data_IF_331558926316
#
_entry.id   IF_331558926316
#
_cell.length_a   1.000
_cell.length_b   1.000
_cell.length_c   1.000
_cell.angle_alpha   90.00
_cell.angle_beta   90.00
_cell.angle_gamma   90.00
#
_symmetry.space_group_name_H-M   'P 1'
#
loop_
_entity.id
_entity.type
_entity.pdbx_description
1 polymer ?
#
# COMPACT_ATOMS: atom_id res chain seq x y z
N UNK A 1 13.55 -3.49 -27.00
CA UNK A 1 13.48 -4.28 -27.81
C UNK A 1 12.51 -5.30 -28.06
N UNK A 2 11.36 -4.81 -26.94
CA UNK A 2 10.07 -5.72 -26.95
C UNK A 2 8.92 -5.66 -27.86
N UNK A 3 9.13 -4.57 -28.16
CA UNK A 3 7.60 -3.57 -29.34
C UNK A 3 7.35 -4.80 -30.39
N UNK A 4 8.36 -5.33 -31.35
CA UNK A 4 8.72 -5.91 -32.98
C UNK A 4 8.07 -7.13 -32.65
N UNK A 5 7.08 -7.91 -31.60
CA UNK A 5 6.86 -8.91 -32.30
C UNK A 5 5.01 -8.74 -32.82
N UNK A 6 4.47 -8.10 -31.47
CA UNK A 6 3.35 -8.04 -31.55
C UNK A 6 3.25 -6.46 -32.80
N UNK A 7 4.37 -5.37 -33.12
CA UNK A 7 3.99 -4.92 -34.18
C UNK A 7 4.18 -5.47 -35.68
N UNK A 8 5.18 -6.66 -35.32
CA UNK A 8 5.35 -7.15 -36.98
C UNK A 8 3.78 -7.78 -36.82
N UNK A 9 2.97 -8.84 -36.09
CA UNK A 9 2.12 -9.50 -36.54
C UNK A 9 0.71 -8.01 -36.86
N UNK A 10 0.64 -7.13 -36.27
CA UNK A 10 -0.43 -5.97 -36.69
C UNK A 10 0.30 -5.18 -37.85
N UNK A 11 1.58 -5.18 -37.97
CA UNK A 11 1.98 -4.73 -39.18
C UNK A 11 1.84 -5.31 -40.47
N UNK A 12 1.68 -6.83 -40.05
CA UNK A 12 1.86 -7.27 -41.47
C UNK A 12 0.64 -7.76 -41.79
N UNK A 13 -0.77 -7.27 -41.49
CA UNK A 13 -1.88 -6.90 -42.43
C UNK A 13 -1.58 -5.49 -43.51
N UNK A 14 -0.39 -4.53 -43.59
CA UNK A 14 0.11 -3.81 -44.64
C UNK A 14 0.42 -5.05 -45.65
N UNK A 15 -0.28 -5.06 -46.61
CA UNK A 15 -0.04 -5.99 -48.09
C UNK A 15 1.20 -4.95 -48.15
N UNK A 16 2.33 -6.58 -48.28
CA UNK A 16 3.72 -5.99 -48.20
C UNK A 16 3.73 -6.53 -49.70
N UNK A 17 3.83 -6.47 -51.48
CA UNK A 17 3.91 -6.29 -52.45
C UNK A 17 4.98 -6.57 -52.65
N UNK A 18 5.40 -8.18 -53.45
CA UNK A 18 6.69 -8.03 -54.10
C UNK A 18 8.17 -8.86 -53.38
N UNK A 19 8.00 -9.86 -53.88
CA UNK A 19 9.25 -11.21 -54.32
C UNK A 19 10.69 -11.39 -53.35
N UNK A 20 10.83 -10.93 -52.46
CA UNK A 20 11.97 -11.27 -51.84
C UNK A 20 11.94 -11.34 -49.86
N UNK A 21 10.45 -11.76 -49.72
CA UNK A 21 9.79 -11.29 -47.98
C UNK A 21 10.10 -12.26 -47.28
N UNK A 22 10.09 -13.68 -47.93
CA UNK A 22 10.45 -14.28 -46.82
C UNK A 22 11.25 -14.99 -46.05
N UNK A 23 12.42 -14.76 -46.67
CA UNK A 23 13.79 -14.70 -46.32
C UNK A 23 14.06 -13.25 -45.33
N UNK A 24 13.80 -12.37 -45.21
CA UNK A 24 13.32 -11.42 -44.32
C UNK A 24 12.78 -11.55 -42.95
N UNK A 25 11.75 -12.51 -43.18
CA UNK A 25 11.04 -13.17 -42.05
C UNK A 25 12.00 -14.13 -41.68
N UNK A 26 12.56 -14.73 -41.93
CA UNK A 26 13.44 -16.02 -41.65
C UNK A 26 14.40 -15.50 -40.90
N UNK A 27 14.94 -14.17 -41.22
CA UNK A 27 16.11 -13.62 -40.26
C UNK A 27 15.34 -12.76 -39.05
N UNK A 28 14.45 -12.92 -38.89
CA UNK A 28 14.14 -12.22 -37.49
C UNK A 28 13.48 -13.41 -36.96
N UNK A 29 12.71 -14.10 -37.24
CA UNK A 29 12.03 -15.53 -36.51
C UNK A 29 13.52 -16.32 -36.28
N UNK A 30 14.85 -16.24 -37.04
CA UNK A 30 16.33 -17.19 -35.98
C UNK A 30 16.53 -16.41 -34.97
N UNK A 31 16.21 -15.10 -34.90
CA UNK A 31 16.80 -14.34 -33.67
C UNK A 31 16.11 -14.72 -32.29
N UNK A 32 14.77 -14.77 -32.71
CA UNK A 32 13.85 -16.04 -31.72
C UNK A 32 13.90 -17.17 -31.57
N UNK A 33 14.88 -18.13 -32.55
CA UNK A 33 15.52 -19.38 -31.99
C UNK A 33 14.17 -20.44 -32.44
N UNK A 34 13.72 -19.49 -33.51
CA UNK A 34 12.28 -20.41 -34.61
C UNK A 34 12.98 -20.68 -36.19
N UNK A 35 13.37 -21.66 -36.28
CA UNK A 35 14.29 -22.15 -37.30
C UNK A 35 12.98 -22.63 -38.54
N UNK A 36 13.30 -22.09 -39.53
CA UNK A 36 12.09 -21.77 -40.45
C UNK A 36 12.82 -22.39 -42.05
N UNK A 37 12.45 -23.69 -42.41
CA UNK A 37 12.66 -23.85 -43.70
C UNK A 37 11.45 -23.19 -44.44
N UNK A 38 11.31 -22.27 -45.25
CA UNK A 38 9.65 -21.41 -45.58
C UNK A 38 10.05 -22.34 -47.27
N UNK A 39 8.98 -23.33 -47.27
CA UNK A 39 8.99 -23.45 -48.78
C UNK A 39 7.83 -23.08 -49.49
N UNK A 40 8.44 -22.36 -50.79
CA UNK A 40 7.46 -21.63 -51.66
C UNK A 40 6.28 -22.32 -52.25
N UNK A 41 5.42 -23.27 -51.51
CA UNK A 41 3.85 -23.44 -51.82
C UNK A 41 3.24 -23.22 -51.01
N UNK A 42 1.79 -22.70 -51.66
CA UNK A 42 0.62 -22.00 -51.15
C UNK A 42 0.44 -23.53 -49.59
N UNK A 43 -0.22 -22.75 -48.67
CA UNK A 43 -0.53 -23.48 -47.70
C UNK A 43 -1.66 -22.76 -47.02
N UNK A 44 -2.40 -23.61 -47.49
CA UNK A 44 -4.20 -23.06 -47.28
C UNK A 44 -4.66 -24.03 -45.86
N UNK A 45 -4.93 -22.67 -44.55
CA UNK A 45 -5.21 -23.30 -43.20
C UNK A 45 -4.22 -22.25 -42.22
N UNK A 46 -4.46 -21.19 -42.29
CA UNK A 46 -4.69 -20.19 -41.15
C UNK A 46 -5.89 -19.56 -40.82
N UNK A 47 -5.28 -19.59 -38.74
CA UNK A 47 -6.67 -19.51 -38.52
C UNK A 47 -6.72 -17.80 -37.28
N UNK A 48 -5.17 -17.30 -37.64
CA UNK A 48 -5.30 -15.85 -37.12
C UNK A 48 -4.81 -14.26 -37.79
N UNK A 49 -3.87 -15.12 -38.93
CA UNK A 49 -3.45 -14.04 -39.64
C UNK A 49 -4.68 -14.12 -40.89
N UNK A 50 -4.84 -12.80 -41.72
CA UNK A 50 -5.77 -12.79 -42.55
C UNK A 50 -5.58 -13.51 -43.55
N UNK A 51 -6.74 -14.16 -44.10
CA UNK A 51 -7.01 -14.46 -45.51
C UNK A 51 -6.37 -13.79 -46.47
N UNK A 52 -5.46 -12.93 -46.91
CA UNK A 52 -5.10 -12.48 -47.98
C UNK A 52 -4.94 -13.39 -49.15
N UNK A 53 -6.04 -13.62 -50.02
CA UNK A 53 -5.61 -14.64 -51.45
C UNK A 53 -4.40 -13.91 -51.94
N UNK A 54 -3.18 -14.87 -52.15
CA UNK A 54 -2.51 -14.75 -52.23
C UNK A 54 -0.89 -14.81 -51.89
N UNK A 55 0.27 -15.57 -51.69
CA UNK A 55 1.83 -15.77 -50.67
C UNK A 55 1.53 -15.53 -49.47
N UNK A 56 1.24 -16.49 -48.87
CA UNK A 56 1.61 -16.36 -47.29
C UNK A 56 3.21 -17.67 -47.17
N UNK A 57 3.71 -16.51 -46.26
CA UNK A 57 5.17 -16.59 -45.70
C UNK A 57 4.48 -18.00 -44.61
N UNK A 58 4.24 -17.96 -43.77
CA UNK A 58 4.26 -18.86 -42.32
C UNK A 58 2.97 -19.99 -42.32
N UNK A 59 3.41 -20.88 -42.58
CA UNK A 59 2.50 -22.68 -42.56
C UNK A 59 1.66 -22.23 -40.92
N UNK A 60 0.44 -22.46 -40.71
CA UNK A 60 -0.34 -23.13 -39.57
C UNK A 60 0.70 -23.08 -38.43
N UNK A 61 1.78 -24.11 -38.79
CA UNK A 61 2.58 -24.38 -37.24
C UNK A 61 3.62 -23.50 -36.88
N UNK A 62 3.24 -22.66 -37.26
CA UNK A 62 4.94 -21.45 -37.32
C UNK A 62 3.62 -20.65 -36.82
N UNK A 63 2.13 -20.23 -37.19
CA UNK A 63 1.77 -19.41 -36.50
C UNK A 63 1.37 -19.62 -35.08
N UNK A 64 1.05 -20.90 -34.86
CA UNK A 64 0.64 -21.45 -33.25
C UNK A 64 2.07 -21.55 -32.53
N UNK A 65 3.31 -21.18 -32.93
CA UNK A 65 4.17 -21.20 -32.59
C UNK A 65 5.12 -19.73 -32.45
N UNK A 66 4.24 -18.96 -33.40
CA UNK A 66 4.44 -17.41 -32.79
C UNK A 66 3.40 -16.89 -31.84
N UNK A 67 2.01 -17.77 -32.20
CA UNK A 67 1.49 -17.09 -30.93
C UNK A 67 1.45 -17.65 -29.48
N UNK A 68 2.12 -18.92 -29.24
CA UNK A 68 2.59 -19.33 -28.37
C UNK A 68 3.89 -18.82 -27.55
N UNK A 69 4.70 -18.20 -28.60
CA UNK A 69 5.71 -17.02 -28.13
C UNK A 69 5.34 -16.01 -27.59
N UNK A 70 4.11 -15.50 -28.22
CA UNK A 70 3.89 -13.99 -27.90
C UNK A 70 2.93 -14.21 -26.56
N UNK A 71 2.34 -15.50 -26.70
CA UNK A 71 1.37 -15.14 -25.35
C UNK A 71 2.34 -15.83 -24.24
N UNK A 72 3.70 -16.33 -24.31
CA UNK A 72 4.56 -16.20 -23.04
C UNK A 72 5.43 -14.82 -23.05
N UNK A 73 5.71 -14.30 -23.68
CA UNK A 73 6.38 -13.00 -23.86
C UNK A 73 5.02 -12.40 -22.82
N UNK A 74 3.97 -12.01 -23.58
CA UNK A 74 2.83 -11.14 -22.87
C UNK A 74 2.87 -11.65 -21.24
N UNK A 75 3.29 -12.64 -20.86
CA UNK A 75 2.67 -13.40 -19.67
C UNK A 75 3.81 -12.89 -18.97
N UNK A 76 5.07 -12.94 -19.25
CA UNK A 76 6.46 -12.39 -19.01
C UNK A 76 6.70 -11.28 -18.53
N UNK A 77 6.34 -10.09 -19.59
CA UNK A 77 6.34 -9.18 -19.19
C UNK A 77 5.03 -8.63 -18.07
N UNK A 78 4.24 -9.27 -18.01
CA UNK A 78 2.86 -8.96 -16.89
C UNK A 78 3.15 -9.15 -15.80
N UNK A 79 4.07 -10.27 -15.90
CA UNK A 79 4.56 -10.87 -14.25
C UNK A 79 5.55 -9.86 -13.81
N UNK A 80 6.62 -9.76 -14.86
CA UNK A 80 7.60 -8.71 -14.51
C UNK A 80 7.10 -7.32 -13.80
N UNK A 81 6.47 -7.03 -14.83
CA UNK A 81 5.41 -5.45 -14.36
C UNK A 81 4.87 -5.41 -12.93
N UNK A 82 4.39 -6.47 -12.57
CA UNK A 82 3.72 -6.84 -11.32
C UNK A 82 4.42 -7.11 -10.35
N UNK A 83 5.90 -8.03 -10.29
CA UNK A 83 6.65 -8.02 -9.32
C UNK A 83 7.06 -6.40 -9.01
N UNK A 84 7.15 -6.19 -10.51
CA UNK A 84 8.18 -4.61 -9.84
C UNK A 84 7.30 -3.81 -8.74
N UNK A 85 5.77 -3.40 -9.62
CA UNK A 85 4.92 -2.40 -8.99
C UNK A 85 4.59 -3.25 -7.26
N UNK A 86 4.47 -4.99 -7.48
CA UNK A 86 4.33 -4.99 -5.78
C UNK A 86 5.65 -4.85 -4.59
N UNK A 87 6.92 -5.07 -5.53
CA UNK A 87 8.08 -4.44 -4.81
C UNK A 87 8.13 -2.76 -4.37
N UNK A 88 7.80 -2.08 -5.30
CA UNK A 88 7.51 -0.88 -5.10
C UNK A 88 6.53 -0.18 -4.28
N UNK A 89 5.28 -1.02 -4.12
CA UNK A 89 4.08 -0.64 -3.31
C UNK A 89 4.39 -1.10 -1.50
N UNK A 90 5.49 -2.24 -1.53
CA UNK A 90 5.51 -2.62 -0.73
C UNK A 90 7.07 -1.85 -0.08
N UNK A 91 7.48 -1.39 -0.54
CA UNK A 91 8.82 -0.42 0.00
C UNK A 91 8.31 1.16 0.43
N UNK A 92 7.47 1.24 -0.39
CA UNK A 92 6.33 2.23 0.50
C UNK A 92 5.46 2.19 1.42
N UNK A 93 5.08 1.17 1.87
CA UNK A 93 4.14 0.57 2.47
C UNK A 93 4.86 0.41 4.25
N UNK A 94 5.77 0.12 3.92
CA UNK A 94 7.26 0.00 5.02
C UNK A 94 7.51 1.49 5.31
N UNK A 95 7.80 2.39 4.40
CA UNK A 95 8.55 3.35 4.88
C UNK A 95 7.31 4.32 5.43
N UNK A 96 6.02 3.97 4.94
CA UNK A 96 4.96 4.63 5.49
C UNK A 96 4.91 4.47 7.13
N UNK A 97 4.95 3.42 7.42
CA UNK A 97 4.83 2.76 8.81
C UNK A 97 5.85 3.05 9.27
N UNK A 98 7.25 3.03 8.36
CA UNK A 98 8.13 3.93 9.87
C UNK A 98 7.79 4.88 9.98
N UNK A 99 7.77 6.09 9.16
CA UNK A 99 7.48 7.62 9.23
C UNK A 99 6.36 7.38 10.19
N UNK A 100 5.21 6.90 10.47
CA UNK A 100 4.44 6.92 11.52
C UNK A 100 5.09 6.58 12.43
N UNK A 101 5.49 6.12 12.64
CA UNK A 101 5.90 5.31 14.06
C UNK A 101 7.12 6.14 14.63
N UNK A 102 8.23 7.05 14.26
CA UNK A 102 9.24 7.92 14.19
C UNK A 102 8.25 8.96 14.59
N UNK A 103 7.30 9.58 13.91
CA UNK A 103 6.29 10.72 14.22
C UNK A 103 5.53 10.67 15.54
N UNK A 104 5.13 9.25 15.61
CA UNK A 104 4.50 9.25 17.31
C UNK A 104 5.44 9.35 18.05
N UNK A 105 6.79 8.45 17.75
CA UNK A 105 7.62 8.53 19.01
C UNK A 105 8.60 9.96 19.34
N UNK A 106 8.37 10.74 17.81
CA UNK A 106 9.12 12.03 18.10
C UNK A 106 8.07 12.57 18.82
N UNK A 107 6.83 13.20 19.08
CA UNK A 107 5.82 14.03 19.60
C UNK A 107 5.98 13.23 21.01
N UNK A 108 6.07 11.92 21.21
CA UNK A 108 6.11 11.32 22.70
C UNK A 108 7.42 11.76 23.23
N UNK A 109 8.35 12.30 22.71
CA UNK A 109 9.75 12.81 23.15
C UNK A 109 9.76 14.11 23.47
N UNK A 110 8.84 14.99 22.58
CA UNK A 110 9.22 16.29 22.49
C UNK A 110 7.78 16.74 23.47
N UNK A 111 6.95 16.12 23.99
CA UNK A 111 5.91 15.74 25.01
C UNK A 111 6.32 15.62 26.35
N UNK A 112 7.30 15.03 26.43
CA UNK A 112 7.73 14.93 27.57
C UNK A 112 9.29 15.60 28.01
N UNK A 113 9.62 16.23 27.04
CA UNK A 113 10.94 17.20 27.05
C UNK A 113 10.20 18.64 27.30
N UNK A 114 9.10 19.01 26.89
CA UNK A 114 8.14 20.07 27.51
C UNK A 114 7.76 20.14 28.69
N UNK A 115 7.09 18.76 29.08
CA UNK A 115 6.57 19.04 30.47
C UNK A 115 7.69 18.76 31.40
N UNK A 116 8.40 18.09 30.99
CA UNK A 116 9.92 17.89 32.26
C UNK A 116 10.55 19.22 32.34
N UNK A 117 10.66 20.11 31.44
CA UNK A 117 10.94 21.42 31.27
C UNK A 117 10.11 22.34 32.29
N UNK A 118 8.82 23.10 31.55
CA UNK A 118 7.95 23.00 32.43
C UNK A 118 7.54 22.36 33.69
N UNK A 119 7.17 22.05 34.42
CA UNK A 119 6.31 20.87 34.68
C UNK A 119 7.07 20.04 35.79
N UNK A 120 8.12 19.72 35.90
CA UNK A 120 9.15 19.11 36.24
C UNK A 120 8.76 18.07 37.64
N UNK A 121 8.39 18.99 38.17
CA UNK A 121 7.64 18.23 39.62
C UNK A 121 6.08 17.59 39.77
N UNK A 122 5.56 18.05 38.62
CA UNK A 122 4.21 17.81 38.00
C UNK A 122 3.94 16.23 36.87
N UNK A 123 4.76 16.85 36.35
CA UNK A 123 5.15 15.56 35.22
C UNK A 123 5.27 14.34 35.55
N UNK A 124 6.23 14.13 36.73
CA UNK A 124 6.42 12.72 37.10
C UNK A 124 5.42 11.97 37.07
N UNK A 125 4.45 12.48 38.30
CA UNK A 125 2.79 11.46 38.27
C UNK A 125 2.21 11.26 36.81
N UNK A 126 2.66 12.22 35.80
CA UNK A 126 1.84 11.92 34.54
C UNK A 126 2.30 11.43 33.54
N UNK A 127 3.61 11.00 33.59
CA UNK A 127 4.95 10.38 32.75
C UNK A 127 4.14 8.91 32.23
N UNK A 128 3.67 8.26 33.14
CA UNK A 128 3.44 6.86 32.73
C UNK A 128 1.57 6.93 32.33
N UNK A 129 1.28 7.98 32.14
CA UNK A 129 -0.10 8.05 31.38
C UNK A 129 0.47 8.13 29.87
N UNK A 130 1.20 9.30 29.97
CA UNK A 130 1.81 10.04 29.06
C UNK A 130 2.49 8.76 27.90
N UNK A 131 2.82 8.15 28.59
CA UNK A 131 3.68 6.63 27.94
C UNK A 131 2.81 6.00 27.74
N UNK A 132 1.28 5.50 28.20
CA UNK A 132 0.79 4.98 28.02
C UNK A 132 -0.36 5.29 26.91
N UNK A 133 -0.66 6.48 26.65
CA UNK A 133 -1.36 7.22 25.63
C UNK A 133 -0.52 7.16 24.38
N UNK A 134 0.53 7.46 24.25
CA UNK A 134 1.65 7.43 23.40
C UNK A 134 1.63 5.53 22.92
N UNK A 135 1.78 4.51 23.47
CA UNK A 135 1.78 3.68 22.95
C UNK A 135 0.61 2.94 22.45
N UNK A 136 -0.78 3.38 23.07
CA UNK A 136 -1.89 3.19 22.28
C UNK A 136 -2.26 4.29 21.15
N UNK A 137 -1.72 4.65 20.75
CA UNK A 137 -1.35 5.35 19.61
C UNK A 137 -1.11 4.68 18.75
N UNK A 138 0.27 4.23 19.20
CA UNK A 138 1.28 3.33 17.88
C UNK A 138 0.36 2.26 17.50
N UNK A 139 0.05 1.37 18.39
CA UNK A 139 -1.61 0.04 18.29
C UNK A 139 -2.27 0.42 17.69
N UNK A 140 -3.15 1.97 17.68
CA UNK A 140 -3.88 1.98 16.54
C UNK A 140 -3.76 2.47 14.98
N UNK A 141 -2.53 2.89 15.17
CA UNK A 141 -2.07 3.49 13.81
C UNK A 141 -1.41 2.26 12.70
N UNK A 142 -1.72 0.55 13.45
CA UNK A 142 -1.35 -0.35 13.02
C UNK A 142 -2.49 -1.77 12.71
N UNK A 143 -3.17 -1.79 14.12
CA UNK A 143 -4.08 -2.81 14.05
C UNK A 143 -5.97 -2.85 14.27
N UNK A 144 -6.15 -1.69 14.33
CA UNK A 144 -7.70 -1.23 14.82
C UNK A 144 -7.97 0.13 14.76
N UNK A 145 -9.10 0.53 13.65
CA UNK A 145 -8.87 2.12 13.95
C UNK A 145 -10.17 2.57 14.42
N UNK A 146 -11.31 1.66 14.36
CA UNK A 146 -12.73 1.61 14.42
C UNK A 146 -13.30 2.54 16.10
N UNK A 147 -12.71 1.99 16.91
CA UNK A 147 -13.16 2.20 18.21
C UNK A 147 -12.32 3.14 19.29
N UNK A 148 -10.81 2.77 18.67
CA UNK A 148 -9.77 2.90 20.24
C UNK A 148 -9.32 4.25 20.23
N UNK A 149 -9.34 5.49 19.43
CA UNK A 149 -8.73 6.83 19.56
C UNK A 149 -9.86 7.70 20.13
N UNK A 150 -11.00 7.48 20.27
CA UNK A 150 -11.95 8.25 21.72
C UNK A 150 -11.80 7.50 22.92
N UNK A 151 -11.72 6.30 23.08
CA UNK A 151 -11.49 5.49 24.49
C UNK A 151 -10.50 6.11 24.81
N UNK A 152 -8.67 6.06 24.19
CA UNK A 152 -7.58 6.53 24.26
C UNK A 152 -7.24 7.51 24.97
N UNK A 153 -7.93 8.28 24.31
CA UNK A 153 -8.09 9.96 24.92
C UNK A 153 -8.94 10.19 25.86
N UNK A 154 -10.30 9.41 26.02
CA UNK A 154 -10.99 9.80 27.35
C UNK A 154 -10.29 8.82 28.55
N UNK A 155 -9.62 7.54 28.21
CA UNK A 155 -8.98 7.21 29.14
C UNK A 155 -7.50 7.85 29.88
N UNK A 156 -6.98 8.58 29.10
CA UNK A 156 -5.71 9.50 29.23
C UNK A 156 -6.09 10.62 30.04
N UNK A 157 -7.58 11.64 29.61
CA UNK A 157 -7.93 12.38 30.67
C UNK A 157 -8.76 12.04 32.13
N UNK A 158 -9.59 10.93 32.02
CA UNK A 158 -9.46 10.14 33.16
C UNK A 158 -8.36 10.36 34.25
N UNK A 159 -7.05 9.68 33.76
CA UNK A 159 -6.14 9.61 34.44
C UNK A 159 -5.32 10.64 34.81
N UNK A 160 -5.69 11.82 34.09
CA UNK A 160 -5.16 13.04 34.51
C UNK A 160 -5.61 13.46 35.69
N UNK A 161 -7.06 13.91 35.61
CA UNK A 161 -8.50 13.99 36.58
C UNK A 161 -7.97 13.48 38.22
N UNK A 162 -7.96 11.98 37.85
CA UNK A 162 -7.80 11.27 39.13
C UNK A 162 -6.41 11.91 39.61
N UNK A 163 -5.42 11.92 39.05
CA UNK A 163 -4.00 12.19 39.69
C UNK A 163 -4.31 13.48 39.95
N UNK A 164 -4.56 14.71 39.40
CA UNK A 164 -4.69 16.19 39.90
C UNK A 164 -5.73 15.71 40.70
N UNK A 165 -6.63 15.28 41.47
CA UNK A 165 -7.08 15.26 42.55
C UNK A 165 -7.04 14.68 43.48
N UNK A 166 -6.13 13.29 43.21
CA UNK A 166 -4.91 13.22 44.36
C UNK A 166 -4.01 14.18 44.73
N UNK A 167 -3.08 14.87 43.75
CA UNK A 167 -2.39 15.78 44.26
C UNK A 167 -2.37 16.79 44.80
N UNK A 168 -3.70 17.24 44.67
CA UNK A 168 -5.16 18.68 45.14
C UNK A 168 -4.95 18.22 46.51
N UNK A 169 -5.37 16.95 46.71
CA UNK A 169 -5.71 16.34 48.17
C UNK A 169 -4.64 15.50 49.06
N UNK A 170 -3.66 15.77 48.53
CA UNK A 170 -2.50 14.79 49.77
C UNK A 170 -2.45 15.73 50.62
N UNK A 171 -3.02 16.60 51.40
CA UNK A 171 -2.76 17.27 52.92
C UNK A 171 -4.71 17.02 53.58
N UNK A 172 -5.01 16.29 52.95
CA UNK A 172 -6.47 15.79 53.88
C UNK A 172 -6.30 14.36 53.69
N UNK A 173 -6.52 13.93 54.95
CA UNK A 173 -6.35 12.38 55.15
C UNK A 173 -7.61 11.32 55.04
N UNK A 174 -8.36 12.03 53.50
CA UNK A 174 -10.19 11.27 53.18
C UNK A 174 -9.53 10.91 51.94
N UNK A 175 -9.77 9.71 51.86
CA UNK A 175 -9.85 8.84 50.93
C UNK A 175 -10.55 9.85 49.64
N UNK A 176 -10.04 9.45 48.60
CA UNK A 176 -10.96 9.79 47.59
C UNK A 176 -11.91 8.80 46.81
N UNK A 177 -13.18 8.72 47.33
CA UNK A 177 -14.15 8.12 46.26
C UNK A 177 -14.22 7.95 45.23
N UNK A 178 -14.36 6.62 44.29
CA UNK A 178 -14.56 6.59 43.12
C UNK A 178 -16.08 7.51 42.72
N UNK A 179 -17.07 7.55 43.18
CA UNK A 179 -18.20 8.22 42.93
C UNK A 179 -17.96 9.89 43.06
N UNK A 180 -16.64 9.78 43.43
CA UNK A 180 -16.87 11.86 43.40
C UNK A 180 -15.68 11.90 42.27
N UNK A 181 -14.89 10.90 41.84
CA UNK A 181 -14.10 11.03 40.47
C UNK A 181 -15.54 10.81 38.83
N UNK A 182 -16.18 9.96 39.57
CA UNK A 182 -17.35 9.78 38.58
C UNK A 182 -18.20 11.32 38.41
N UNK A 183 -18.18 11.53 39.40
CA UNK A 183 -19.38 12.89 39.60
C UNK A 183 -18.54 14.06 38.71
N UNK A 184 -17.09 14.51 38.92
CA UNK A 184 -16.31 15.53 38.16
C UNK A 184 -16.38 15.12 37.14
N UNK A 185 -15.97 13.47 36.37
CA UNK A 185 -16.33 13.80 35.11
C UNK A 185 -17.23 13.89 34.53
N UNK A 186 -18.38 13.70 35.20
CA UNK A 186 -19.69 14.60 34.74
C UNK A 186 -20.05 15.51 34.04
N UNK A 187 -19.38 16.82 35.55
CA UNK A 187 -18.55 17.97 35.11
C UNK A 187 -18.43 18.64 34.23
N UNK A 188 -17.57 17.91 33.36
CA UNK A 188 -16.65 17.83 31.84
C UNK A 188 -15.77 19.10 32.48
N UNK A 189 -14.67 18.79 33.21
CA UNK A 189 -13.78 19.41 34.19
C UNK A 189 -12.18 19.98 33.20
N UNK A 190 -12.41 19.30 31.94
CA UNK A 190 -11.86 20.12 30.46
C UNK A 190 -12.43 20.64 29.65
N UNK A 191 -13.91 20.51 29.86
CA UNK A 191 -14.70 21.12 28.53
C UNK A 191 -14.81 21.05 27.45
N UNK A 192 -14.71 21.83 26.48
CA UNK A 192 -14.31 20.78 24.95
C UNK A 192 -13.21 20.80 24.63
N UNK A 193 -12.41 20.57 25.31
CA UNK A 193 -10.71 20.80 24.91
C UNK A 193 -10.43 19.17 24.60
N UNK A 194 -10.95 18.17 25.13
CA UNK A 194 -10.94 16.85 24.92
C UNK A 194 -11.90 16.53 23.60
N UNK A 195 -12.72 17.52 23.59
CA UNK A 195 -13.82 16.68 21.99
C UNK A 195 -13.23 17.31 20.94
N UNK A 196 -12.42 18.01 20.98
CA UNK A 196 -11.39 19.19 19.70
C UNK A 196 -10.37 17.79 19.47
N UNK A 197 -9.85 17.62 20.58
CA UNK A 197 -8.49 16.70 20.18
C UNK A 197 -9.06 15.54 20.04
N UNK A 198 -9.80 14.66 20.40
CA UNK A 198 -10.64 13.16 19.63
C UNK A 198 -11.38 13.53 18.09
N UNK A 199 -11.64 14.52 17.64
CA UNK A 199 -12.07 15.08 16.78
C UNK A 199 -11.00 14.71 15.53
N UNK A 200 -9.87 15.77 15.95
CA UNK A 200 -8.31 16.14 15.25
C UNK A 200 -7.38 14.89 15.12
N UNK A 201 -7.98 14.26 16.03
CA UNK A 201 -6.43 12.97 16.22
C UNK A 201 -7.55 11.67 15.22
N UNK A 202 -8.56 11.91 15.63
CA UNK A 202 -9.54 10.91 15.00
C UNK A 202 -9.67 10.61 12.79
N UNK A 203 -9.79 12.39 12.50
CA UNK A 203 -9.25 12.85 11.44
C UNK A 203 -8.01 12.52 10.61
N UNK A 204 -7.08 12.78 11.81
CA UNK A 204 -5.69 12.78 11.27
C UNK A 204 -5.41 11.42 10.66
N UNK A 205 -5.56 10.73 11.73
CA UNK A 205 -5.18 8.95 12.26
C UNK A 205 -5.84 8.09 11.42
N UNK A 206 -7.13 8.56 11.15
CA UNK A 206 -8.17 8.01 10.01
C UNK A 206 -7.47 8.12 8.90
N UNK A 207 -7.17 8.92 8.41
CA UNK A 207 -6.70 9.16 7.16
C UNK A 207 -5.54 8.42 6.37
N UNK A 208 -4.66 8.04 7.81
CA UNK A 208 -3.41 7.46 7.92
C UNK A 208 -3.48 6.29 7.98
N UNK A 209 -4.34 5.72 8.47
CA UNK A 209 -5.19 4.22 8.62
C UNK A 209 -5.89 3.33 7.15
N UNK A 210 -6.85 4.57 6.70
CA UNK A 210 -6.98 4.15 5.49
C UNK A 210 -5.80 4.16 4.62
N UNK A 211 -5.32 4.96 4.48
CA UNK A 211 -4.20 4.82 3.90
C UNK A 211 -3.13 3.65 3.71
N UNK A 212 -2.80 2.92 4.76
CA UNK A 212 -2.06 1.85 4.66
C UNK A 212 -2.91 1.03 4.48
N UNK A 213 -4.01 0.52 4.69
CA UNK A 213 -5.19 -0.14 4.62
C UNK A 213 -5.22 0.01 2.98
N UNK A 214 -5.87 0.97 2.35
CA UNK A 214 -5.48 0.78 0.84
C UNK A 214 -3.74 0.37 0.25
N UNK A 215 -2.72 0.26 0.89
CA UNK A 215 -1.48 -0.04 0.04
C UNK A 215 -1.48 -1.42 0.56
N UNK A 216 -2.43 -2.24 1.39
CA UNK A 216 -1.91 -3.68 2.05
C UNK A 216 -2.92 -4.11 0.99
N UNK A 217 -4.57 -3.65 0.45
CA UNK A 217 -5.15 -3.66 -0.32
C UNK A 217 -4.69 -3.91 -1.71
N UNK A 218 -3.66 -3.08 -2.23
CA UNK A 218 -2.74 -3.57 -3.29
C UNK A 218 -2.27 -3.87 -3.47
N UNK A 219 -0.92 -4.44 -2.65
CA UNK A 219 -0.39 -5.16 -2.54
C UNK A 219 -1.16 -6.73 -2.54
N UNK A 220 -1.89 -7.08 -2.73
CA UNK A 220 -2.78 -8.43 -2.69
C UNK A 220 -3.40 -7.97 -3.97
N UNK A 221 -4.00 -7.23 -4.30
CA UNK A 221 -4.76 -7.45 -6.13
C UNK A 221 -3.13 -7.55 -6.60
N UNK A 222 -1.83 -7.06 -6.44
CA UNK A 222 -1.01 -7.33 -7.33
C UNK A 222 -0.42 -8.88 -7.40
N UNK A 223 -0.58 -9.41 -5.98
CA UNK A 223 -0.36 -10.79 -5.52
C UNK A 223 -1.25 -11.56 -6.83
N UNK A 224 -2.31 -11.22 -6.30
CA UNK A 224 -3.04 -12.24 -7.36
C UNK A 224 -3.13 -11.83 -9.16
N UNK A 225 -2.99 -10.52 -9.43
CA UNK A 225 -2.76 -10.35 -10.93
C UNK A 225 -1.47 -11.11 -11.36
N UNK A 226 -0.70 -11.27 -10.22
CA UNK A 226 0.54 -11.82 -10.77
C UNK A 226 1.28 -13.06 -10.83
N UNK A 227 0.12 -14.24 -9.84
CA UNK A 227 -0.20 -15.58 -10.28
C UNK A 227 -0.95 -15.91 -11.24
#
# INVERSE_FOLDING_TARGET
MFYSLFLISLLTNIGYTENNQCSFLNSKLNKYGIHIKIHDKDFIGLKLCQNLINNYCCPQIYEDKIQNATIIELYQLSEFYSINLYESLRRITVQLNETIRKLIESSRNETHSILQYNYNKIYNFYRSSINLFFNKLLMISYKNYQYDIKNTIEELFRNILRITVILNNNNTNKPILPSYLLCLWRNHPFGNRQYVIINQLEINLGKLFHLNELFKLSNELIQIISM
#
